data_IF_647958268850
#
_entry.id   IF_647958268850
#
_cell.length_a   1.000
_cell.length_b   1.000
_cell.length_c   1.000
_cell.angle_alpha   90.00
_cell.angle_beta   90.00
_cell.angle_gamma   90.00
#
_symmetry.space_group_name_H-M   'P 1'
#
loop_
_entity.id
_entity.type
_entity.pdbx_description
1 polymer ?
#
# COMPACT_ATOMS: atom_id res chain seq x y z
N UNK A 1 9.33 20.38 14.95
CA UNK A 1 9.89 19.88 13.92
C UNK A 1 8.82 20.41 12.71
N UNK A 2 9.38 20.31 11.70
CA UNK A 2 8.68 21.31 10.26
C UNK A 2 8.19 20.35 9.93
N UNK A 3 6.82 20.59 9.14
CA UNK A 3 5.95 19.59 8.28
C UNK A 3 6.71 19.17 7.16
N UNK A 4 6.98 18.23 6.90
CA UNK A 4 7.16 17.83 5.61
C UNK A 4 6.67 17.54 4.54
N UNK A 5 6.77 18.56 4.12
CA UNK A 5 5.88 18.92 2.69
C UNK A 5 5.92 18.12 1.00
N UNK A 6 7.35 17.47 1.35
CA UNK A 6 7.82 16.47 0.35
C UNK A 6 6.68 14.79 0.57
N UNK A 7 6.68 14.25 1.89
CA UNK A 7 5.88 13.09 2.48
C UNK A 7 4.48 13.30 1.81
N UNK A 8 3.87 14.85 2.19
CA UNK A 8 2.42 14.93 1.67
C UNK A 8 1.97 15.16 0.28
N UNK A 9 3.12 15.53 -0.57
CA UNK A 9 2.95 15.24 -1.94
C UNK A 9 3.19 13.83 -2.20
N UNK A 10 4.35 13.00 -1.94
CA UNK A 10 4.56 11.56 -2.20
C UNK A 10 3.14 10.92 -1.63
N UNK A 11 2.50 11.13 -0.55
CA UNK A 11 0.83 10.52 -0.13
C UNK A 11 0.33 10.78 -1.49
N UNK A 12 0.00 12.37 -1.97
CA UNK A 12 -0.85 12.80 -2.80
C UNK A 12 -0.34 12.42 -4.27
N UNK A 13 0.27 11.81 -4.44
CA UNK A 13 1.30 11.32 -6.08
C UNK A 13 0.84 9.99 -6.06
N UNK A 14 1.03 9.10 -4.83
CA UNK A 14 0.86 7.78 -4.62
C UNK A 14 -0.61 7.64 -4.85
N UNK A 15 -1.93 8.06 -4.47
CA UNK A 15 -2.83 7.74 -4.33
C UNK A 15 -3.64 8.05 -5.63
N UNK A 16 -2.92 9.54 -6.29
CA UNK A 16 -3.31 9.57 -7.84
C UNK A 16 -3.35 8.33 -9.06
N UNK A 17 -1.91 7.64 -8.46
CA UNK A 17 -0.91 6.29 -9.62
C UNK A 17 -2.11 5.42 -9.13
N UNK A 18 -2.56 5.26 -7.99
CA UNK A 18 -3.19 3.71 -7.70
C UNK A 18 -5.05 4.27 -8.38
N UNK A 19 -5.32 5.42 -8.32
CA UNK A 19 -6.24 5.84 -8.77
C UNK A 19 -6.63 5.20 -10.26
N UNK A 20 -5.20 6.30 -11.22
CA UNK A 20 -5.02 6.30 -12.40
C UNK A 20 -5.10 4.22 -12.86
N UNK A 21 -4.04 3.72 -12.09
CA UNK A 21 -3.76 1.97 -12.45
C UNK A 21 -5.02 1.32 -11.88
N UNK A 22 -6.00 1.33 -11.80
CA UNK A 22 -7.70 0.96 -11.02
C UNK A 22 -8.40 1.80 -12.54
N UNK A 23 -8.21 2.75 -13.16
CA UNK A 23 -8.82 2.97 -14.74
C UNK A 23 -8.14 2.25 -15.52
N UNK A 24 -6.82 2.42 -15.53
CA UNK A 24 -5.77 1.12 -16.45
C UNK A 24 -6.21 0.00 -16.56
N UNK A 25 -6.35 -0.74 -15.38
CA UNK A 25 -6.81 -1.96 -15.36
C UNK A 25 -8.26 -2.10 -15.48
N UNK A 26 -9.23 -1.45 -15.58
CA UNK A 26 -10.71 -1.49 -15.89
C UNK A 26 -10.70 -1.78 -17.78
N UNK A 27 -10.03 -0.45 -18.22
CA UNK A 27 -9.92 0.15 -19.71
C UNK A 27 -9.48 -1.20 -20.43
N UNK A 28 -8.48 -2.16 -19.49
CA UNK A 28 -7.24 -3.43 -20.18
C UNK A 28 -8.00 -4.45 -19.72
N UNK A 29 -9.40 -4.55 -19.01
CA UNK A 29 -10.43 -5.83 -18.65
C UNK A 29 -10.77 -5.93 -19.84
N UNK A 30 -11.52 -4.94 -21.50
CA UNK A 30 -11.99 -4.95 -22.27
C UNK A 30 -11.47 -4.72 -23.45
N UNK A 31 -10.60 -3.80 -23.16
CA UNK A 31 -9.78 -3.27 -24.33
C UNK A 31 -8.58 -3.86 -24.58
N UNK A 32 -8.02 -4.32 -26.02
CA UNK A 32 -6.34 -4.71 -26.39
C UNK A 32 -5.82 -3.54 -27.09
N UNK A 33 -4.56 -3.87 -27.16
CA UNK A 33 -3.80 -3.05 -27.29
C UNK A 33 -4.16 -3.06 -29.38
N UNK A 34 -3.67 -2.33 -30.12
CA UNK A 34 -3.26 -2.61 -31.68
C UNK A 34 -1.96 -3.04 -31.76
N UNK A 35 -1.65 -4.03 -32.59
CA UNK A 35 -0.94 -4.66 -33.06
C UNK A 35 0.48 -3.87 -33.32
N UNK A 36 1.63 -4.06 -32.87
CA UNK A 36 3.07 -3.85 -33.24
C UNK A 36 2.87 -3.22 -34.59
N UNK A 37 3.14 -1.83 -34.78
CA UNK A 37 3.32 -1.09 -36.18
C UNK A 37 4.47 -0.84 -36.13
N UNK A 38 5.20 -1.59 -36.89
CA UNK A 38 6.97 -0.99 -37.53
C UNK A 38 6.98 -0.39 -38.61
N UNK A 39 5.69 -0.95 -39.82
CA UNK A 39 6.55 0.07 -40.99
C UNK A 39 6.94 1.20 -41.58
N UNK A 40 6.63 2.10 -40.43
CA UNK A 40 7.98 3.75 -40.78
C UNK A 40 8.35 4.13 -39.32
N UNK A 41 8.61 5.58 -39.48
CA UNK A 41 9.46 5.87 -38.39
C UNK A 41 8.17 6.30 -37.22
N UNK A 42 7.16 7.24 -37.85
CA UNK A 42 5.91 7.56 -37.11
C UNK A 42 5.66 6.60 -36.21
N UNK A 43 5.24 5.15 -37.09
CA UNK A 43 4.33 4.14 -36.55
C UNK A 43 5.51 3.52 -35.40
N UNK A 44 6.37 3.40 -35.70
CA UNK A 44 8.08 2.69 -34.82
C UNK A 44 7.87 3.70 -33.43
N UNK A 45 7.26 5.42 -33.37
CA UNK A 45 7.47 5.91 -32.52
C UNK A 45 6.17 5.72 -31.48
N UNK A 46 5.15 5.59 -32.34
CA UNK A 46 3.98 5.00 -31.59
C UNK A 46 3.48 3.95 -30.91
N UNK A 47 4.35 3.15 -31.73
CA UNK A 47 4.23 1.58 -31.41
C UNK A 47 5.25 1.51 -29.85
N UNK A 48 6.28 2.08 -29.55
CA UNK A 48 6.91 2.37 -28.70
C UNK A 48 6.48 2.81 -27.51
N UNK A 49 5.55 4.34 -27.85
CA UNK A 49 5.23 5.10 -26.79
C UNK A 49 3.98 4.07 -26.20
N UNK A 50 3.20 3.36 -26.99
CA UNK A 50 2.19 2.44 -26.29
C UNK A 50 2.50 1.47 -25.39
N UNK A 51 3.56 1.09 -25.91
CA UNK A 51 4.14 -0.13 -25.48
C UNK A 51 4.95 0.90 -23.99
N UNK A 52 5.70 1.41 -23.87
CA UNK A 52 6.34 2.18 -22.78
C UNK A 52 5.26 2.23 -21.81
N UNK A 53 3.89 3.14 -22.51
CA UNK A 53 3.00 3.11 -21.71
C UNK A 53 2.25 1.93 -20.89
N UNK A 54 1.80 1.05 -21.84
CA UNK A 54 1.30 -0.25 -21.03
C UNK A 54 2.08 -0.41 -19.87
N UNK A 55 3.59 -0.82 -20.05
CA UNK A 55 4.62 -1.32 -19.45
C UNK A 55 4.05 -0.45 -17.91
N UNK A 56 4.98 1.36 -17.86
CA UNK A 56 4.54 2.14 -16.77
C UNK A 56 3.41 2.15 -16.05
N UNK A 57 2.59 1.78 -17.07
CA UNK A 57 0.89 2.26 -16.27
C UNK A 57 1.02 0.68 -15.44
N UNK A 58 0.93 -0.21 -15.85
CA UNK A 58 1.30 -2.09 -15.14
C UNK A 58 1.72 -1.36 -13.69
N UNK A 59 2.75 -1.03 -13.78
CA UNK A 59 3.73 -0.54 -12.90
C UNK A 59 2.95 0.53 -11.29
N UNK A 60 1.81 1.22 -11.96
CA UNK A 60 1.01 1.61 -10.83
C UNK A 60 0.24 0.84 -9.84
N UNK A 61 0.66 -0.29 -9.94
CA UNK A 61 0.16 -1.05 -8.60
C UNK A 61 1.44 -1.00 -7.43
N UNK A 62 2.64 -0.75 -7.49
CA UNK A 62 3.77 -0.56 -6.82
C UNK A 62 3.59 0.60 -6.28
N UNK A 63 2.51 1.52 -6.51
CA UNK A 63 1.91 2.57 -5.46
C UNK A 63 1.52 2.43 -4.22
N UNK A 64 0.87 1.22 -4.39
CA UNK A 64 0.49 0.72 -2.71
C UNK A 64 1.17 0.37 -2.25
N UNK A 65 2.15 -0.17 -2.11
CA UNK A 65 3.11 -0.55 -1.67
C UNK A 65 4.17 0.78 -0.85
N UNK A 66 4.20 1.70 -1.72
CA UNK A 66 4.54 3.21 -1.07
C UNK A 66 4.18 3.50 -0.44
N UNK A 67 2.38 3.93 -0.86
CA UNK A 67 1.47 4.33 0.26
C UNK A 67 1.46 3.51 1.55
N UNK A 68 1.82 2.26 2.03
CA UNK A 68 2.28 0.87 3.02
C UNK A 68 3.33 1.78 4.22
N UNK A 69 4.31 1.98 3.18
CA UNK A 69 5.65 2.87 3.66
C UNK A 69 5.24 3.82 4.34
N UNK A 70 4.74 4.87 3.70
CA UNK A 70 4.13 6.14 3.91
C UNK A 70 3.38 6.17 5.24
N UNK A 71 2.25 5.25 5.19
CA UNK A 71 1.53 4.70 5.98
C UNK A 71 2.29 4.62 7.65
N UNK A 72 3.22 3.37 7.48
CA UNK A 72 3.87 2.95 8.57
C UNK A 72 4.60 4.12 9.23
N UNK A 73 5.66 5.05 8.32
CA UNK A 73 6.46 6.45 8.54
C UNK A 73 5.21 7.27 9.49
N UNK A 74 4.49 7.73 9.01
CA UNK A 74 3.25 8.82 9.41
C UNK A 74 2.81 8.59 10.30
N UNK A 75 2.69 7.04 10.90
CA UNK A 75 2.06 6.36 11.98
C UNK A 75 2.67 6.92 13.66
N UNK A 76 4.34 6.01 12.85
CA UNK A 76 5.40 6.16 13.88
C UNK A 76 5.87 7.76 14.20
N UNK A 77 5.72 8.33 13.50
CA UNK A 77 5.93 9.58 13.71
C UNK A 77 5.32 10.32 14.31
N UNK A 78 3.74 10.50 14.11
CA UNK A 78 2.89 10.75 15.06
C UNK A 78 2.35 10.45 16.31
N UNK A 79 3.16 9.13 16.60
CA UNK A 79 2.79 8.46 17.80
C UNK A 79 4.27 8.88 18.55
N UNK A 80 5.21 8.68 17.94
CA UNK A 80 6.29 9.19 18.94
C UNK A 80 6.17 10.27 19.35
N UNK A 81 6.23 11.42 18.66
CA UNK A 81 6.21 13.00 19.08
C UNK A 81 4.88 12.83 20.53
N UNK A 82 3.78 12.54 20.19
CA UNK A 82 2.45 12.12 21.15
C UNK A 82 3.57 11.29 22.35
N UNK A 83 4.22 9.88 22.36
CA UNK A 83 4.99 9.54 23.57
C UNK A 83 6.07 10.33 24.16
N UNK A 84 6.47 11.21 23.46
CA UNK A 84 7.64 12.03 23.85
C UNK A 84 6.69 13.28 24.62
N UNK A 85 5.55 13.70 24.61
CA UNK A 85 5.14 14.77 25.83
C UNK A 85 4.14 13.73 26.71
N UNK A 86 3.87 12.75 26.08
CA UNK A 86 2.61 11.89 27.59
C UNK A 86 2.43 10.56 26.75
N UNK A 87 2.30 9.87 28.31
CA UNK A 87 1.69 8.33 27.71
C UNK A 87 0.65 8.40 26.61
N UNK A 88 1.03 7.19 25.98
CA UNK A 88 0.02 7.12 24.73
C UNK A 88 -1.48 6.43 25.45
N UNK A 89 -2.31 7.25 25.07
CA UNK A 89 -3.46 6.88 25.92
C UNK A 89 -4.17 6.27 24.30
N UNK A 90 -4.33 4.82 24.48
CA UNK A 90 -4.11 3.88 23.10
C UNK A 90 -5.95 3.72 22.75
N UNK A 91 -6.78 4.15 23.64
CA UNK A 91 -8.19 4.16 23.48
C UNK A 91 -8.69 5.21 22.60
N UNK A 92 -7.74 6.83 23.52
CA UNK A 92 -8.06 7.62 22.43
C UNK A 92 -7.31 7.79 21.07
N UNK A 93 -6.38 6.49 20.90
CA UNK A 93 -5.49 7.00 19.69
C UNK A 93 -6.63 5.97 18.89
N UNK A 94 -6.87 4.63 19.18
CA UNK A 94 -8.06 3.60 18.33
C UNK A 94 -8.90 4.79 17.55
N UNK A 95 -9.38 5.98 18.48
CA UNK A 95 -10.52 6.26 18.12
C UNK A 95 -10.17 6.96 17.29
N UNK A 96 -9.41 8.02 17.35
CA UNK A 96 -8.97 9.31 16.84
C UNK A 96 -8.51 8.79 15.42
N UNK A 97 -8.30 7.59 14.54
CA UNK A 97 -8.49 6.89 13.43
C UNK A 97 -9.22 5.86 13.14
N UNK A 98 -10.25 5.55 13.64
CA UNK A 98 -11.46 5.17 13.12
C UNK A 98 -12.28 5.94 13.15
N UNK A 99 -12.53 7.21 13.80
CA UNK A 99 -12.76 8.54 13.24
C UNK A 99 -12.55 9.22 12.22
N UNK A 100 -11.11 9.41 11.72
CA UNK A 100 -10.87 9.71 10.67
C UNK A 100 -11.14 8.98 9.59
N UNK A 101 -10.91 7.23 9.56
CA UNK A 101 -11.01 6.07 8.66
C UNK A 101 -12.63 6.09 8.22
N UNK A 102 -13.18 5.63 9.19
CA UNK A 102 -14.53 4.97 8.64
C UNK A 102 -15.43 6.16 7.93
N UNK A 103 -15.78 7.70 8.00
CA UNK A 103 -16.67 8.15 7.62
C UNK A 103 -15.99 8.54 6.09
N UNK A 104 -14.89 8.58 5.69
CA UNK A 104 -14.90 8.69 4.25
C UNK A 104 -15.39 7.24 3.35
N UNK A 105 -14.95 6.09 4.48
CA UNK A 105 -15.41 5.20 3.71
C UNK A 105 -16.53 4.70 3.15
N UNK A 106 -17.37 4.76 4.49
CA UNK A 106 -18.97 5.01 4.24
C UNK A 106 -19.62 5.85 3.49
N UNK A 107 -18.88 7.35 2.84
CA UNK A 107 -19.05 8.31 1.68
C UNK A 107 -18.87 7.71 0.40
N UNK A 108 -17.52 6.77 0.58
CA UNK A 108 -17.53 6.39 -0.61
C UNK A 108 -18.54 4.63 -1.08
N UNK A 109 -19.13 3.93 0.01
CA UNK A 109 -19.84 3.15 -0.37
C UNK A 109 -21.52 4.00 -0.90
N UNK A 110 -21.76 4.97 0.34
CA UNK A 110 -22.72 5.83 -0.49
C UNK A 110 -22.87 6.35 -1.88
N UNK A 111 -21.68 6.83 -2.55
CA UNK A 111 -21.40 7.13 -3.49
C UNK A 111 -21.36 6.01 -4.23
N UNK A 112 -20.99 4.92 -4.25
CA UNK A 112 -20.93 3.84 -5.11
C UNK A 112 -22.11 3.55 -5.20
N UNK A 113 -23.14 3.17 -4.11
CA UNK A 113 -25.04 3.12 -3.73
C UNK A 113 -25.53 4.02 -4.73
N UNK A 114 -25.36 5.42 -4.68
CA UNK A 114 -26.34 6.61 -4.87
C UNK A 114 -25.67 6.74 -6.38
N UNK A 115 -24.72 6.94 -7.07
CA UNK A 115 -23.82 7.21 -7.79
C UNK A 115 -24.30 7.16 -9.41
N UNK A 116 -25.03 7.49 -10.34
CA UNK A 116 -25.35 6.89 -11.55
C UNK A 116 -24.15 6.29 -12.35
N UNK A 117 -23.33 7.17 -12.03
CA UNK A 117 -21.69 7.24 -12.84
C UNK A 117 -21.38 6.12 -12.59
N UNK A 118 -21.75 5.25 -11.67
CA UNK A 118 -21.18 3.99 -11.15
C UNK A 118 -21.25 2.55 -11.57
N UNK A 119 -20.77 1.52 -12.34
CA UNK A 119 -21.26 0.74 -13.14
C UNK A 119 -20.64 -0.51 -11.56
N UNK A 120 -22.51 -0.85 -11.69
CA UNK A 120 -22.54 -2.03 -11.03
C UNK A 120 -22.83 -3.24 -10.96
N UNK A 121 -21.47 -4.17 -11.27
CA UNK A 121 -21.43 -5.38 -12.15
C UNK A 121 -21.95 -6.39 -11.54
N UNK A 122 -21.88 -6.23 -9.75
CA UNK A 122 -22.04 -6.92 -8.29
C UNK A 122 -23.57 -7.07 -7.72
N UNK A 123 -24.10 -7.68 -7.85
CA UNK A 123 -25.42 -7.38 -6.87
C UNK A 123 -24.92 -7.06 -5.48
N UNK A 124 -25.60 -6.08 -4.61
CA UNK A 124 -25.31 -5.34 -3.09
C UNK A 124 -26.24 -7.13 -2.39
N UNK A 125 -25.68 -7.29 -1.96
CA UNK A 125 -26.44 -8.85 -0.88
C UNK A 125 -25.72 -8.19 0.66
N UNK A 126 -25.74 -8.97 1.21
CA UNK A 126 -25.45 -9.35 2.83
C UNK A 126 -23.98 -9.25 3.42
N UNK A 127 -22.96 -9.20 2.10
CA UNK A 127 -21.90 -9.17 2.54
C UNK A 127 -21.76 -7.34 2.31
N UNK A 128 -22.44 -6.27 2.17
CA UNK A 128 -22.27 -5.34 2.52
C UNK A 128 -22.00 -5.04 3.95
N UNK A 129 -22.61 -5.86 5.05
CA UNK A 129 -22.32 -5.99 6.44
C UNK A 129 -21.29 -5.95 6.80
N UNK A 130 -20.15 -6.98 6.24
CA UNK A 130 -18.85 -6.96 6.16
C UNK A 130 -18.27 -5.60 5.42
N UNK A 131 -18.48 -5.39 4.55
CA UNK A 131 -17.65 -3.97 3.34
C UNK A 131 -17.56 -3.20 4.49
N UNK A 132 -19.32 -2.37 5.39
CA UNK A 132 -19.35 -1.54 5.77
C UNK A 132 -18.50 -1.23 7.07
N UNK A 133 -18.23 -2.69 8.01
CA UNK A 133 -16.95 -3.06 8.98
C UNK A 133 -15.52 -2.79 8.31
N UNK A 134 -15.14 -2.56 6.62
CA UNK A 134 -13.58 -3.22 6.54
C UNK A 134 -13.64 -4.97 6.50
N UNK A 135 -14.15 -5.72 6.97
CA UNK A 135 -13.97 -6.91 7.30
C UNK A 135 -13.79 -7.68 6.23
N UNK A 136 -13.14 -7.33 5.34
CA UNK A 136 -13.16 -8.35 4.05
C UNK A 136 -12.32 -9.23 3.55
N UNK A 137 -11.86 -9.92 5.31
CA UNK A 137 -10.63 -11.07 5.38
C UNK A 137 -11.31 -12.44 5.54
N UNK A 138 -12.73 -11.97 6.11
CA UNK A 138 -13.78 -12.99 6.73
C UNK A 138 -13.66 -14.13 5.56
N UNK A 139 -14.30 -13.63 4.73
CA UNK A 139 -14.36 -14.65 3.37
C UNK A 139 -13.27 -14.11 2.06
N UNK A 140 -12.15 -14.81 2.37
CA UNK A 140 -11.35 -13.93 1.41
C UNK A 140 -12.10 -13.94 -0.56
N UNK A 141 -12.47 -15.12 -0.50
CA UNK A 141 -12.67 -15.29 -1.50
C UNK A 141 -14.19 -14.51 -2.39
N UNK A 142 -15.17 -14.46 -1.60
CA UNK A 142 -16.04 -13.39 -2.22
C UNK A 142 -16.44 -12.25 -1.35
N UNK A 143 -15.57 -11.68 -0.36
CA UNK A 143 -15.81 -10.26 -0.01
C UNK A 143 -14.61 -9.25 -0.11
N UNK A 144 -13.41 -10.05 -0.29
CA UNK A 144 -11.82 -9.06 -0.35
C UNK A 144 -12.24 -8.62 -1.61
N UNK A 145 -12.49 -8.49 -2.62
CA UNK A 145 -12.91 -7.93 -3.82
C UNK A 145 -14.27 -7.04 -4.31
N UNK A 146 -15.33 -7.68 -2.99
CA UNK A 146 -16.98 -7.45 -3.08
C UNK A 146 -17.08 -5.99 -3.48
N UNK A 147 -17.71 -5.26 -4.52
CA UNK A 147 -18.02 -3.97 -5.18
C UNK A 147 -16.98 -3.14 -5.97
N UNK A 148 -15.72 -3.46 -5.02
CA UNK A 148 -14.77 -2.68 -5.39
C UNK A 148 -13.19 -3.33 -4.93
N UNK A 149 -12.63 -3.19 -5.99
CA UNK A 149 -11.44 -4.15 -5.51
C UNK A 149 -10.31 -3.17 -5.20
N UNK A 150 -10.64 -1.88 -5.47
CA UNK A 150 -9.64 -0.80 -4.09
C UNK A 150 -9.71 -1.16 -2.81
N UNK A 151 -11.04 -1.45 -2.55
CA UNK A 151 -11.17 -1.30 -1.20
C UNK A 151 -10.73 -2.44 0.20
N UNK A 152 -10.12 -3.56 -1.09
CA UNK A 152 -9.27 -4.04 0.12
C UNK A 152 -8.11 -3.82 0.96
N UNK A 153 -7.50 -2.49 0.46
CA UNK A 153 -6.77 -1.81 1.07
C UNK A 153 -7.04 -1.02 2.72
N UNK A 154 -8.63 -0.91 2.88
CA UNK A 154 -8.79 -0.35 4.14
C UNK A 154 -9.03 -1.61 5.34
N UNK A 155 -9.07 -2.94 4.69
CA UNK A 155 -9.51 -4.02 5.44
C UNK A 155 -7.57 -4.43 5.87
N UNK A 156 -7.11 -4.33 5.31
CA UNK A 156 -5.35 -4.60 5.39
C UNK A 156 -5.31 -3.13 6.95
N UNK A 157 -5.41 -2.14 6.43
CA UNK A 157 -5.44 -0.65 7.25
C UNK A 157 -5.66 -0.95 8.52
N UNK A 158 -7.27 -1.38 8.59
CA UNK A 158 -7.34 -1.56 9.85
C UNK A 158 -6.72 -3.24 10.68
N UNK A 159 -6.11 -3.96 10.39
CA UNK A 159 -5.70 -4.52 10.79
C UNK A 159 -4.10 -3.86 11.26
N UNK A 160 -3.43 -3.24 10.03
CA UNK A 160 -2.24 -2.25 10.94
C UNK A 160 -1.86 -1.82 11.59
N UNK A 161 -3.64 -0.83 12.10
CA UNK A 161 -3.91 0.02 13.14
C UNK A 161 -3.98 -1.03 14.65
N UNK A 162 -4.93 -2.22 14.25
CA UNK A 162 -4.91 -3.00 15.36
C UNK A 162 -3.79 -3.54 16.10
N UNK A 163 -2.59 -3.80 15.31
CA UNK A 163 -1.24 -4.55 15.52
C UNK A 163 -0.01 -3.45 15.88
N UNK A 164 -0.58 -2.16 15.14
CA UNK A 164 0.51 -1.15 15.56
C UNK A 164 1.08 -0.61 17.22
N UNK A 165 0.31 -0.95 18.02
CA UNK A 165 0.76 -0.39 19.32
C UNK A 165 1.89 -1.17 19.77
N UNK A 166 1.88 -2.80 19.59
CA UNK A 166 2.55 -3.79 19.77
C UNK A 166 3.88 -3.99 18.78
N UNK A 167 3.76 -3.45 17.59
CA UNK A 167 4.76 -2.65 17.01
C UNK A 167 5.57 -1.86 17.42
N UNK A 168 5.13 -0.76 17.71
CA UNK A 168 5.05 0.35 18.06
C UNK A 168 5.67 0.46 19.52
N UNK A 169 5.67 -0.56 20.67
CA UNK A 169 6.74 -1.03 21.67
C UNK A 169 7.58 -1.95 21.41
N UNK A 170 7.88 -2.72 20.09
CA UNK A 170 8.75 -3.50 19.69
C UNK A 170 9.92 -2.69 19.36
N UNK A 171 9.35 -1.40 18.91
CA UNK A 171 10.34 -1.02 17.97
C UNK A 171 11.00 0.46 18.95
N UNK A 172 10.14 0.55 20.33
CA UNK A 172 10.21 1.56 21.61
C UNK A 172 11.32 0.73 22.22
N UNK A 173 11.79 -0.99 22.45
CA UNK A 173 12.52 -1.64 23.04
C UNK A 173 13.58 -2.30 21.97
N UNK A 174 13.67 -2.63 21.04
CA UNK A 174 14.30 -3.13 20.02
C UNK A 174 15.26 -2.55 19.05
N UNK A 175 14.65 -1.21 18.97
CA UNK A 175 15.44 -0.21 17.97
C UNK A 175 14.58 -0.48 16.27
N UNK A 176 15.60 0.54 15.63
CA UNK A 176 14.49 0.60 14.11
C UNK A 176 15.53 -0.80 13.50
N UNK A 177 16.34 -1.17 13.60
CA UNK A 177 16.84 -2.08 12.70
C UNK A 177 16.57 -3.51 13.10
N UNK A 178 16.30 -3.90 14.38
CA UNK A 178 15.42 -5.18 14.97
C UNK A 178 13.73 -5.72 14.24
N UNK A 179 13.57 -4.15 14.63
CA UNK A 179 11.90 -4.03 13.90
C UNK A 179 11.96 -4.31 12.54
N UNK A 180 13.34 -3.19 12.08
CA UNK A 180 12.54 -4.21 10.22
C UNK A 180 13.05 -5.55 10.12
N UNK A 181 14.22 -6.07 11.00
CA UNK A 181 14.92 -7.28 10.42
C UNK A 181 13.06 -8.45 11.09
N UNK A 182 12.64 -8.22 11.91
CA UNK A 182 11.67 -9.02 12.47
C UNK A 182 10.64 -8.94 12.05
N UNK A 183 10.13 -7.70 11.43
CA UNK A 183 9.07 -7.70 10.12
C UNK A 183 9.08 -8.28 8.75
N UNK A 184 10.25 -7.87 8.12
CA UNK A 184 11.11 -8.42 6.94
C UNK A 184 10.96 -10.32 7.20
N UNK A 185 11.57 -10.78 8.23
CA UNK A 185 11.43 -12.59 9.00
C UNK A 185 10.11 -12.55 8.95
N UNK A 186 9.09 -11.91 9.22
CA UNK A 186 7.78 -12.49 9.63
C UNK A 186 7.04 -11.94 8.44
N UNK A 187 7.19 -11.25 7.88
CA UNK A 187 6.54 -11.07 6.31
C UNK A 187 7.02 -12.20 5.11
N UNK A 188 7.97 -12.10 5.01
CA UNK A 188 8.54 -13.56 3.94
C UNK A 188 8.15 -14.76 4.81
N UNK A 189 8.35 -15.02 6.03
CA UNK A 189 7.56 -16.51 6.57
C UNK A 189 6.12 -16.56 5.94
N UNK A 190 5.62 -15.55 6.67
CA UNK A 190 4.33 -15.94 6.68
C UNK A 190 3.66 -16.21 5.32
N UNK A 191 4.64 -15.57 4.39
CA UNK A 191 4.46 -15.51 2.51
C UNK A 191 4.51 -17.12 1.98
N UNK A 192 6.47 -17.36 2.52
CA UNK A 192 6.39 -18.81 2.59
C UNK A 192 5.44 -19.89 3.00
N UNK A 193 4.54 -19.94 4.00
CA UNK A 193 3.45 -20.67 4.70
C UNK A 193 2.50 -20.66 3.50
N UNK A 194 2.03 -19.53 3.79
CA UNK A 194 0.79 -19.50 2.17
C UNK A 194 0.91 -19.81 0.89
N UNK A 195 2.13 -19.51 0.82
CA UNK A 195 2.37 -20.08 -1.04
C UNK A 195 2.91 -21.01 -1.21
N UNK A 196 3.60 -21.62 -0.21
CA UNK A 196 4.02 -23.08 -0.24
C UNK A 196 3.93 -24.32 0.74
N UNK A 197 3.92 -23.97 1.77
CA UNK A 197 4.04 -25.04 3.10
C UNK A 197 2.19 -25.38 2.69
N UNK A 198 1.67 -24.58 3.33
CA UNK A 198 0.14 -24.41 3.06
C UNK A 198 -0.41 -23.44 1.68
N UNK A 199 -0.84 -23.46 0.68
CA UNK A 199 -1.37 -23.05 -0.50
C UNK A 199 -2.42 -22.64 -0.41
N UNK A 200 -2.79 -21.56 -0.39
CA UNK A 200 -3.79 -20.54 0.16
C UNK A 200 -4.19 -19.72 -0.87
N UNK A 201 -5.22 -19.05 -0.80
CA UNK A 201 -5.61 -18.03 -2.16
C UNK A 201 -4.91 -17.02 -2.02
N UNK A 202 -4.00 -16.51 -3.24
CA UNK A 202 -3.01 -15.33 -3.26
C UNK A 202 -3.34 -13.63 -2.31
N UNK A 203 -4.70 -13.79 -2.16
CA UNK A 203 -5.23 -12.70 -1.93
C UNK A 203 -4.83 -12.17 -0.73
N UNK A 204 -4.65 -13.76 0.47
CA UNK A 204 -4.03 -13.10 1.23
C UNK A 204 -2.88 -12.54 1.78
N UNK A 205 -2.06 -13.17 0.75
CA UNK A 205 -0.48 -12.48 0.89
C UNK A 205 -1.02 -11.04 0.05
N UNK A 206 -1.89 -10.73 -0.61
CA UNK A 206 -1.99 -9.28 -1.00
C UNK A 206 -2.36 -8.27 -0.22
N UNK A 207 -3.03 -9.01 0.59
CA UNK A 207 -3.61 -7.32 1.80
C UNK A 207 -4.61 -8.02 2.75
N UNK A 208 -4.83 -9.76 2.77
CA UNK A 208 -5.73 -10.71 3.64
C UNK A 208 -5.45 -10.30 5.13
N UNK A 209 -4.28 -10.82 4.81
CA UNK A 209 -3.39 -11.13 5.66
C UNK A 209 -2.34 -9.87 6.33
N UNK A 210 -2.35 -8.74 6.70
CA UNK A 210 -1.40 -7.41 6.91
C UNK A 210 0.16 -8.06 7.38
N UNK A 211 -0.04 -9.08 7.93
CA UNK A 211 1.57 -9.65 8.14
C UNK A 211 2.33 -9.82 7.57
N UNK A 212 1.37 -10.53 5.84
CA UNK A 212 2.04 -10.36 4.53
C UNK A 212 2.76 -9.37 3.93
N UNK A 213 2.10 -7.63 4.45
CA UNK A 213 2.87 -6.51 3.65
C UNK A 213 3.65 -6.00 5.00
N UNK A 214 4.20 -6.39 6.02
CA UNK A 214 4.50 -6.09 7.26
C UNK A 214 6.26 -5.23 7.22
N UNK A 215 6.22 -5.87 5.92
CA UNK A 215 7.89 -5.46 5.47
C UNK A 215 8.13 -4.35 5.39
N UNK A 216 6.98 -4.00 4.17
CA UNK A 216 6.94 -2.86 3.70
C UNK A 216 6.11 -1.66 5.20
N UNK A 217 5.26 -2.15 5.53
CA UNK A 217 4.92 -1.64 7.10
C UNK A 217 6.65 -0.99 8.42
N UNK A 218 6.75 -1.69 8.29
CA UNK A 218 8.00 -1.79 9.15
C UNK A 218 9.20 -0.73 8.45
N UNK A 219 9.67 -1.13 7.13
CA UNK A 219 10.44 -0.03 6.83
C UNK A 219 9.87 1.45 7.12
N UNK A 220 8.74 1.55 6.90
CA UNK A 220 8.14 3.13 6.77
C UNK A 220 8.41 3.62 8.92
N UNK A 221 8.10 2.51 9.53
CA UNK A 221 8.29 3.09 11.06
C UNK A 221 9.58 3.08 10.96
N UNK A 222 10.50 2.03 10.59
CA UNK A 222 12.39 2.27 10.83
C UNK A 222 12.69 3.41 10.29
N UNK A 223 12.53 4.02 9.09
CA UNK A 223 12.77 5.44 8.94
C UNK A 223 12.27 6.21 8.61
N UNK A 224 11.10 6.40 9.58
CA UNK A 224 10.72 7.16 10.44
C UNK A 224 11.19 7.83 11.79
N UNK A 225 11.92 6.60 11.94
CA UNK A 225 12.45 6.47 13.75
C UNK A 225 14.05 7.44 13.20
N UNK A 226 14.80 6.75 12.17
CA UNK A 226 16.09 7.30 11.73
C UNK A 226 15.81 8.53 11.58
N UNK A 227 15.14 9.02 10.60
CA UNK A 227 14.88 10.59 10.46
C UNK A 227 14.52 11.24 11.86
N UNK A 228 14.25 10.76 12.61
CA UNK A 228 13.91 11.23 14.10
C UNK A 228 15.34 11.36 14.70
N UNK A 229 16.30 10.68 14.43
CA UNK A 229 17.51 10.97 15.16
C UNK A 229 18.73 11.74 13.69
N UNK A 230 18.21 11.07 12.57
CA UNK A 230 19.41 12.56 11.71
C UNK A 230 18.76 12.41 10.16
N UNK A 231 17.83 13.92 10.04
CA UNK A 231 16.99 14.16 9.09
C UNK A 231 17.68 13.99 8.10
N UNK A 232 18.72 14.94 7.94
CA UNK A 232 19.78 15.24 6.80
C UNK A 232 20.65 13.67 6.21
N UNK A 233 20.92 13.15 6.96
CA UNK A 233 21.42 11.60 6.96
C UNK A 233 20.42 10.97 6.17
N UNK A 234 19.15 10.84 6.75
CA UNK A 234 18.05 9.71 5.67
C UNK A 234 18.03 10.63 4.90
N UNK A 235 17.64 11.70 4.42
CA UNK A 235 17.25 12.53 2.99
C UNK A 235 18.52 12.53 2.43
N UNK A 236 19.57 12.24 2.91
CA UNK A 236 20.45 12.55 1.82
C UNK A 236 20.52 10.77 1.53
N UNK A 237 20.70 9.99 1.91
CA UNK A 237 20.78 8.59 1.66
C UNK A 237 19.74 8.15 1.23
N UNK A 238 18.23 8.73 0.96
CA UNK A 238 16.78 8.58 -0.02
C UNK A 238 17.13 8.97 -1.63
N UNK A 239 17.41 10.28 -1.33
CA UNK A 239 17.08 11.21 -2.28
C UNK A 239 18.36 11.35 -3.48
N UNK A 240 19.83 11.49 -2.66
CA UNK A 240 20.71 11.67 -3.67
C UNK A 240 22.20 10.47 -3.22
N UNK A 241 21.90 9.46 -2.21
CA UNK A 241 23.02 8.59 -1.69
C UNK A 241 22.82 7.40 -2.26
N UNK A 242 23.15 6.14 -1.96
CA UNK A 242 23.54 4.78 -1.87
C UNK A 242 22.00 4.40 -2.50
N UNK A 243 20.96 4.91 -1.25
CA UNK A 243 19.79 4.61 -1.42
C UNK A 243 19.05 4.73 -2.66
N UNK A 244 19.21 5.84 -3.21
CA UNK A 244 18.31 5.90 -4.07
C UNK A 244 19.43 5.38 -5.56
N UNK A 245 20.39 5.37 -5.62
CA UNK A 245 20.70 4.50 -6.16
C UNK A 245 20.78 2.88 -6.44
N UNK A 246 20.61 2.47 -5.09
CA UNK A 246 20.03 0.61 -5.01
C UNK A 246 18.43 0.56 -5.62
N UNK A 247 17.95 1.66 -4.90
CA UNK A 247 16.20 1.38 -5.73
C UNK A 247 16.08 1.78 -7.11
N UNK A 248 17.50 2.57 -7.56
CA UNK A 248 17.78 2.41 -9.40
C UNK A 248 17.65 1.01 -9.52
N UNK A 249 18.52 0.56 -9.21
CA UNK A 249 19.05 -0.67 -9.43
C UNK A 249 18.41 -1.97 -9.00
N UNK A 250 18.19 -2.17 -7.75
CA UNK A 250 16.91 -3.19 -7.37
C UNK A 250 15.90 -3.34 -7.73
N UNK A 251 15.53 -2.27 -8.22
CA UNK A 251 13.81 -2.24 -8.43
C UNK A 251 13.60 -2.80 -10.11
N UNK A 252 14.12 -2.37 -11.31
CA UNK A 252 14.26 -3.08 -12.39
C UNK A 252 14.61 -4.64 -12.26
N UNK A 253 15.94 -4.91 -11.42
CA UNK A 253 16.71 -6.56 -11.47
C UNK A 253 14.99 -7.00 -10.67
N UNK A 254 14.53 -6.57 -9.71
CA UNK A 254 13.38 -7.34 -9.18
C UNK A 254 12.48 -7.02 -10.37
N UNK A 255 11.74 -6.29 -11.04
CA UNK A 255 11.12 -6.61 -11.87
C UNK A 255 11.02 -7.97 -13.32
N UNK A 256 12.85 -8.13 -13.82
CA UNK A 256 13.10 -9.45 -14.45
C UNK A 256 12.52 -10.19 -13.81
N UNK A 257 12.75 -10.69 -12.42
CA UNK A 257 12.71 -12.02 -11.71
C UNK A 257 10.87 -12.02 -11.37
N UNK A 258 10.15 -11.62 -11.47
CA UNK A 258 8.64 -11.87 -11.15
C UNK A 258 8.06 -11.81 -13.15
N UNK A 259 8.90 -12.20 -13.98
CA UNK A 259 8.57 -12.65 -15.56
C UNK A 259 9.61 -13.88 -15.68
N UNK A 260 10.02 -14.54 -14.82
CA UNK A 260 11.06 -16.01 -15.12
C UNK A 260 9.88 -17.21 -14.57
#
# INVERSE_FOLDING_TARGET
MKRLLWLDISKGLAILVVAYFHFFRTYFQYGVLPPADWSGLAASALTILRLVWFKVSGLGFHAVGVFIILSGWTLMQSTMRRAESEAVAWGAWYRARFLRLYPMYWVAHLVYLLSPFVARLEPVDDRIILSLLGLRFIDIQMNFMYLNAAWWYFSMLIQFYLIFPLLFWAARRLGPWMLLLIGCAAGFFVRYVLLVVWPQNGLWVLGGFAICRLPEFALGMSLAMWHAQSAARVEWFLLRGAGFVLGLILYPAALQLYHG
#
